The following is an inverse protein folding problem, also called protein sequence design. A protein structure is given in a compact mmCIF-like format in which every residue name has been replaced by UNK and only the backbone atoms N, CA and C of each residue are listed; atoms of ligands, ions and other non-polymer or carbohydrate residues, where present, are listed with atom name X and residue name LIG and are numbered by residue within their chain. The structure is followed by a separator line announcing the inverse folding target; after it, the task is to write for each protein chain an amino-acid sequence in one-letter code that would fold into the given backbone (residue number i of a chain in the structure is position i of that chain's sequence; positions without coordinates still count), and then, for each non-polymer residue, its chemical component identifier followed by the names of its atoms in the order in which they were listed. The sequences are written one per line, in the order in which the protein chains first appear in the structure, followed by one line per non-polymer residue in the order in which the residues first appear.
data_IF_953452560169
#
_entry.id   IF_953452560169
#
_cell.length_a   1.000
_cell.length_b   1.000
_cell.length_c   1.000
_cell.angle_alpha   90.00
_cell.angle_beta   90.00
_cell.angle_gamma   90.00
#
_symmetry.space_group_name_H-M   'P 1'
#
loop_
_entity.id
_entity.type
_entity.pdbx_description
1 polymer ?
#
# COMPACT_ATOMS: atom_id res chain seq x y z
N UNK A 1 9.12 -11.28 -7.37
CA UNK A 1 8.84 -12.09 -6.14
C UNK A 1 8.31 -10.75 -5.29
N UNK A 2 8.51 -9.53 -5.94
CA UNK A 2 8.04 -8.39 -4.94
C UNK A 2 6.22 -8.49 -4.39
N UNK A 3 5.32 -8.87 -5.49
CA UNK A 3 3.99 -8.99 -4.96
C UNK A 3 4.02 -10.44 -3.92
N UNK A 4 5.04 -11.17 -3.41
CA UNK A 4 4.64 -11.91 -2.31
C UNK A 4 4.71 -11.37 -1.20
N UNK A 5 5.43 -10.17 -1.16
CA UNK A 5 5.30 -9.13 0.06
C UNK A 5 4.58 -8.13 0.33
N UNK A 6 3.19 -7.90 -0.61
CA UNK A 6 2.52 -7.04 -0.89
C UNK A 6 1.70 -8.17 -0.18
N UNK A 7 0.54 -7.14 0.68
CA UNK A 7 -0.56 -7.66 1.57
C UNK A 7 -1.90 -6.81 1.35
N UNK A 8 -2.95 -7.61 1.63
CA UNK A 8 -4.37 -6.91 1.67
C UNK A 8 -4.29 -6.89 2.88
N UNK A 9 -4.95 -5.52 3.21
CA UNK A 9 -5.28 -4.96 5.02
C UNK A 9 -6.66 -4.90 4.98
N UNK A 10 -7.26 -5.38 6.07
CA UNK A 10 -8.54 -5.39 6.24
C UNK A 10 -8.30 -5.22 7.75
N UNK A 11 -9.32 -4.18 8.12
CA UNK A 11 -10.04 -3.80 9.64
C UNK A 11 -11.23 -3.38 9.76
N UNK A 12 -11.99 -3.68 11.13
CA UNK A 12 -12.98 -3.18 11.55
C UNK A 12 -13.24 -2.21 12.50
N UNK A 13 -13.45 -1.04 12.15
CA UNK A 13 -13.47 0.25 13.03
C UNK A 13 -15.11 0.77 13.08
N UNK A 14 -16.08 0.41 14.30
CA UNK A 14 -17.19 0.20 14.94
C UNK A 14 -17.94 -0.84 13.74
N UNK A 15 -18.84 -0.17 12.85
CA UNK A 15 -19.44 -1.06 12.09
C UNK A 15 -18.97 -1.32 10.48
N UNK A 16 -18.15 -0.66 10.29
CA UNK A 16 -17.69 -0.23 8.74
C UNK A 16 -16.43 -1.50 9.03
N UNK A 17 -16.12 -2.15 7.72
CA UNK A 17 -14.74 -2.30 7.34
C UNK A 17 -14.03 -1.60 6.39
N UNK A 18 -13.18 -1.58 6.38
CA UNK A 18 -11.71 -0.22 5.96
C UNK A 18 -11.11 -1.31 5.05
N UNK A 19 -10.17 -0.94 4.04
CA UNK A 19 -9.75 -1.74 3.60
C UNK A 19 -8.32 -1.17 2.71
N UNK A 20 -7.54 -1.81 2.78
CA UNK A 20 -5.95 -0.68 2.37
C UNK A 20 -5.34 -2.24 1.78
N UNK A 21 -4.03 -1.60 1.57
CA UNK A 21 -3.00 -2.22 1.17
C UNK A 21 -1.59 -2.24 1.50
N UNK A 22 -0.47 -3.00 2.16
CA UNK A 22 0.39 -2.77 2.37
C UNK A 22 1.89 -3.90 1.86
N UNK A 23 3.07 -3.46 2.09
CA UNK A 23 3.80 -4.51 1.84
C UNK A 23 5.17 -5.03 3.47
N UNK A 24 5.27 -6.45 3.11
CA UNK A 24 6.39 -6.65 4.10
C UNK A 24 7.61 -5.55 3.37
N UNK A 25 8.29 -5.03 4.26
CA UNK A 25 9.87 -4.57 4.26
C UNK A 25 10.83 -4.99 4.91
N UNK A 26 12.24 -4.92 4.18
CA UNK A 26 13.15 -5.34 4.70
C UNK A 26 14.15 -4.67 5.36
N UNK A 27 14.96 -4.70 6.56
CA UNK A 27 15.43 -3.63 7.41
C UNK A 27 16.75 -4.10 7.14
N UNK A 28 18.05 -2.77 7.63
CA UNK A 28 19.37 -2.96 7.44
C UNK A 28 19.97 -4.18 8.52
N UNK A 29 19.17 -4.45 9.42
CA UNK A 29 19.56 -5.94 10.15
C UNK A 29 19.42 -6.75 9.37
N UNK A 30 18.63 -7.23 8.24
CA UNK A 30 18.20 -8.54 7.74
C UNK A 30 17.58 -9.61 8.33
N UNK A 31 16.75 -9.34 9.83
CA UNK A 31 16.47 -9.92 10.18
C UNK A 31 15.22 -10.49 10.80
N UNK A 32 14.63 -10.59 9.14
CA UNK A 32 12.83 -10.92 9.21
C UNK A 32 12.14 -10.48 9.83
N UNK A 33 12.29 -9.78 10.48
CA UNK A 33 10.74 -9.19 11.50
C UNK A 33 10.12 -8.47 10.59
N UNK A 34 8.88 -9.07 10.81
CA UNK A 34 7.98 -8.28 9.51
C UNK A 34 6.95 -7.40 10.32
N UNK A 35 7.63 -6.32 9.12
CA UNK A 35 7.39 -5.01 9.35
C UNK A 35 6.46 -5.05 7.80
N UNK A 36 5.52 -4.23 8.09
CA UNK A 36 4.32 -3.79 6.88
C UNK A 36 4.62 -2.16 6.79
N UNK A 37 5.12 -1.60 5.53
CA UNK A 37 4.69 -0.56 5.03
C UNK A 37 3.21 -0.06 4.60
N UNK A 38 2.54 0.96 4.81
CA UNK A 38 1.36 1.14 4.63
C UNK A 38 1.05 2.71 4.67
N UNK A 39 -0.40 3.18 4.44
CA UNK A 39 -0.72 4.65 4.48
C UNK A 39 -1.02 5.10 6.06
N UNK A 40 -0.66 5.72 6.67
CA UNK A 40 -1.58 6.55 7.94
C UNK A 40 -2.42 6.62 7.96
N UNK A 41 -3.50 6.97 6.56
CA UNK A 41 -4.84 7.16 6.82
C UNK A 41 -5.77 5.59 7.21
N UNK A 42 -4.55 5.16 6.61
CA UNK A 42 -5.42 3.41 6.79
C UNK A 42 -5.82 3.11 8.02
N UNK A 43 -4.89 3.58 9.26
CA UNK A 43 -5.39 3.49 10.18
C UNK A 43 -6.07 5.27 11.26
N UNK A 44 -6.51 5.88 10.31
CA UNK A 44 -7.30 6.90 10.94
C UNK A 44 -8.68 6.24 10.99
N UNK A 45 -9.56 6.79 12.02
CA UNK A 45 -11.10 6.90 12.22
C UNK A 45 -11.18 7.94 11.61
N UNK A 46 -12.18 8.19 10.64
CA UNK A 46 -13.02 9.01 9.52
C UNK A 46 -13.82 10.10 10.69
N UNK A 47 -14.57 9.51 11.54
CA UNK A 47 -15.45 9.88 12.57
C UNK A 47 -14.74 10.93 13.58
N UNK A 48 -13.13 10.62 13.83
CA UNK A 48 -12.57 11.36 15.22
C UNK A 48 -11.44 11.81 14.26
N UNK A 49 -11.07 11.81 13.15
CA UNK A 49 -9.46 12.18 12.57
C UNK A 49 -8.83 11.72 13.32
N UNK A 50 -8.72 10.95 14.79
CA UNK A 50 -7.79 10.11 15.33
C UNK A 50 -7.44 8.61 14.81
N UNK A 51 -6.13 8.37 15.32
CA UNK A 51 -5.32 7.27 14.91
C UNK A 51 -5.87 5.85 15.64
N UNK A 52 -6.10 4.99 15.30
CA UNK A 52 -7.40 3.81 15.31
C UNK A 52 -6.92 3.31 16.69
N UNK A 53 -7.44 3.06 17.67
CA UNK A 53 -6.88 2.47 19.34
C UNK A 53 -6.32 0.95 19.25
N UNK A 54 -5.31 0.72 19.67
CA UNK A 54 -4.25 -0.73 19.76
C UNK A 54 -5.69 -1.86 19.89
N UNK A 55 -6.57 -1.69 20.13
CA UNK A 55 -7.69 -2.65 20.14
C UNK A 55 -7.55 -3.37 18.65
N UNK A 56 -7.98 -2.28 17.78
CA UNK A 56 -7.88 -2.75 15.98
C UNK A 56 -7.00 -3.35 15.58
N UNK A 57 -5.55 -2.89 15.97
CA UNK A 57 -4.81 -3.30 15.72
C UNK A 57 -4.10 -4.64 15.88
N UNK A 58 -4.71 -5.01 17.07
CA UNK A 58 -4.76 -6.45 17.57
C UNK A 58 -6.02 -7.72 16.81
N UNK A 59 -6.92 -6.38 16.21
CA UNK A 59 -7.76 -7.30 15.43
C UNK A 59 -7.39 -7.84 13.85
N UNK A 60 -6.62 -6.65 13.23
CA UNK A 60 -6.05 -6.35 11.85
C UNK A 60 -5.83 -7.48 11.21
N UNK A 61 -6.19 -7.78 9.65
CA UNK A 61 -5.96 -9.06 9.26
C UNK A 61 -5.08 -8.59 8.06
N UNK A 62 -4.08 -9.34 8.06
CA UNK A 62 -3.37 -9.11 6.67
C UNK A 62 -3.16 -10.67 6.03
N UNK A 63 -3.60 -10.48 4.49
CA UNK A 63 -4.34 -11.07 3.62
C UNK A 63 -2.54 -11.16 2.87
N UNK A 64 -1.94 -12.48 2.59
CA UNK A 64 -0.79 -12.56 1.87
C UNK A 64 -1.21 -13.72 0.21
N UNK A 65 -0.82 -13.50 -0.57
CA UNK A 65 -1.36 -13.89 -1.77
C UNK A 65 -2.34 -14.63 -2.06
N UNK A 66 -3.12 -13.17 -1.93
CA UNK A 66 -4.67 -12.90 -2.28
C UNK A 66 -4.69 -12.68 -3.44
N UNK A 67 -4.53 -13.33 -4.37
CA UNK A 67 -4.17 -13.23 -6.10
C UNK A 67 -5.48 -14.30 -7.08
N UNK A 68 -5.26 -13.24 -8.18
CA UNK A 68 -5.18 -14.69 -9.09
C UNK A 68 -4.03 -15.66 -9.85
N UNK A 69 -4.06 -16.59 -10.42
CA UNK A 69 -3.24 -16.99 -10.97
C UNK A 69 -2.21 -16.32 -12.34
N UNK A 70 -3.10 -15.72 -12.78
CA UNK A 70 -3.09 -14.65 -13.73
C UNK A 70 -3.61 -13.70 -14.23
N UNK A 71 -3.62 -12.68 -15.27
CA UNK A 71 -4.75 -12.02 -16.12
C UNK A 71 -5.53 -12.00 -16.76
N UNK A 72 -5.83 -13.31 -17.16
CA UNK A 72 -7.13 -13.74 -17.85
C UNK A 72 -7.92 -13.99 -17.11
N UNK A 73 -9.34 -14.01 -18.07
CA UNK A 73 -10.48 -14.32 -17.48
C UNK A 73 -11.19 -15.98 -16.44
N UNK A 74 -10.14 -16.58 -16.80
CA UNK A 74 -9.98 -18.25 -17.18
C UNK A 74 -9.17 -18.29 -15.54
N UNK A 75 -8.55 -17.14 -15.33
CA UNK A 75 -7.31 -17.25 -13.71
C UNK A 75 -8.07 -17.58 -12.51
N UNK A 76 -7.30 -18.74 -11.71
CA UNK A 76 -8.14 -19.28 -10.28
C UNK A 76 -7.96 -18.55 -9.79
N UNK A 77 -7.99 -18.33 -8.47
CA UNK A 77 -8.30 -17.62 -6.87
C UNK A 77 -6.88 -18.50 -6.50
N UNK A 78 -5.91 -18.06 -6.20
CA UNK A 78 -4.99 -18.02 -4.92
C UNK A 78 -5.51 -18.19 -3.79
N UNK A 79 -5.08 -19.57 -2.66
CA UNK A 79 -5.73 -19.32 -1.18
C UNK A 79 -4.82 -18.53 -0.28
N UNK A 80 -5.30 -17.45 0.06
CA UNK A 80 -4.92 -16.51 1.03
C UNK A 80 -4.21 -17.07 2.15
N UNK A 81 -2.67 -16.79 2.73
CA UNK A 81 -2.25 -17.13 4.02
C UNK A 81 -2.67 -15.50 4.92
N UNK A 82 -3.24 -16.00 5.66
CA UNK A 82 -3.83 -14.87 7.22
C UNK A 82 -3.32 -14.78 8.00
N UNK A 83 -2.40 -13.72 8.51
CA UNK A 83 -2.00 -13.42 9.63
C UNK A 83 -3.22 -12.24 10.47
N UNK A 84 -2.81 -12.01 11.96
CA UNK A 84 -4.08 -10.83 12.49
C UNK A 84 -2.82 -10.57 13.49
N UNK A 85 -3.23 -9.16 13.43
CA UNK A 85 -2.85 -8.39 14.70
C UNK A 85 -1.43 -7.77 14.18
N UNK A 86 -1.33 -6.61 14.74
CA UNK A 86 -0.31 -5.39 14.55
C UNK A 86 -0.14 -4.51 15.60
N UNK A 87 1.20 -3.88 15.84
CA UNK A 87 1.61 -2.67 16.55
C UNK A 87 2.23 -1.56 15.86
N UNK A 88 2.07 -0.11 16.34
CA UNK A 88 1.96 0.90 15.15
C UNK A 88 3.89 0.83 15.67
N UNK A 89 4.83 1.14 14.96
CA UNK A 89 6.21 1.44 15.27
C UNK A 89 6.67 2.99 15.19
N UNK A 90 6.13 3.39 13.91
CA UNK A 90 6.70 4.78 13.02
C UNK A 90 4.99 5.31 12.29
N UNK A 91 5.15 6.50 12.52
CA UNK A 91 4.21 6.74 11.31
C UNK A 91 4.40 8.49 11.29
N UNK A 92 3.89 9.37 9.97
CA UNK A 92 3.81 10.83 9.67
C UNK A 92 2.49 10.84 9.12
N UNK A 93 1.82 11.62 9.76
CA UNK A 93 0.39 11.98 9.48
C UNK A 93 0.29 12.45 7.73
N UNK A 94 -0.95 12.82 7.34
CA UNK A 94 -1.15 13.15 6.28
C UNK A 94 -0.63 15.11 6.68
N UNK A 95 -1.63 15.51 7.48
CA UNK A 95 -1.27 16.59 8.04
C UNK A 95 0.14 16.73 8.38
N UNK A 96 0.55 17.79 7.49
CA UNK A 96 2.23 18.17 7.41
C UNK A 96 2.98 17.02 8.03
N UNK A 97 2.72 15.95 7.00
CA UNK A 97 3.46 14.87 7.08
C UNK A 97 3.60 14.46 5.78
N UNK A 98 3.49 12.77 5.51
CA UNK A 98 4.08 12.40 4.58
C UNK A 98 3.30 10.96 4.12
N UNK A 99 1.80 10.66 5.03
CA UNK A 99 0.88 9.75 5.24
C UNK A 99 1.75 8.21 4.91
N UNK A 100 2.40 8.14 6.09
CA UNK A 100 3.28 6.95 5.70
C UNK A 100 2.67 6.13 7.94
N UNK A 101 2.68 5.00 7.48
CA UNK A 101 2.47 3.93 8.31
C UNK A 101 3.25 2.84 8.44
N UNK A 102 4.51 2.52 9.34
CA UNK A 102 5.17 1.24 9.47
C UNK A 102 4.59 0.24 10.77
N UNK A 103 4.10 -0.74 10.61
CA UNK A 103 3.78 -1.55 11.47
C UNK A 103 4.64 -2.88 11.84
N UNK A 104 5.14 -3.36 12.70
CA UNK A 104 4.88 -5.08 13.01
C UNK A 104 3.72 -5.96 13.67
N UNK A 105 3.83 -6.66 12.73
CA UNK A 105 3.35 -7.89 12.96
C UNK A 105 3.26 -8.63 14.37
N UNK A 106 2.10 -8.65 14.93
CA UNK A 106 2.46 -9.42 16.24
C UNK A 106 3.08 -11.38 16.10
N UNK A 107 3.00 -11.71 15.17
CA UNK A 107 3.31 -12.68 14.81
C UNK A 107 4.39 -13.42 13.74
N UNK A 108 5.32 -13.70 13.72
CA UNK A 108 6.58 -14.66 13.07
C UNK A 108 5.62 -14.73 11.86
N UNK A 109 6.39 -14.81 10.57
CA UNK A 109 5.52 -15.44 9.40
C UNK A 109 6.39 -16.63 9.53
N UNK A 110 5.37 -17.85 9.08
CA UNK A 110 5.55 -18.70 9.01
C UNK A 110 6.69 -19.40 7.61
N UNK A 111 7.70 -19.68 7.81
CA UNK A 111 8.84 -20.09 6.29
C UNK A 111 7.22 -20.74 5.08
N UNK A 112 6.44 -21.42 5.40
CA UNK A 112 5.31 -22.02 4.53
C UNK A 112 4.24 -20.75 3.97
N UNK A 113 4.57 -19.61 4.38
CA UNK A 113 3.68 -18.32 3.51
C UNK A 113 4.42 -18.18 2.73
N UNK A 114 5.91 -18.69 2.26
CA UNK A 114 6.77 -18.19 1.02
C UNK A 114 6.24 -16.81 0.51
N UNK A 115 6.55 -15.94 1.67
CA UNK A 115 6.84 -14.20 1.40
C UNK A 115 8.09 -13.55 1.42
N UNK A 116 7.83 -12.68 0.91
CA UNK A 116 8.83 -11.91 0.26
C UNK A 116 9.10 -10.54 0.71
N UNK A 117 10.54 -9.93 1.60
CA UNK A 117 10.33 -8.66 2.19
C UNK A 117 11.37 -8.07 1.24
N UNK A 118 10.55 -6.74 1.12
CA UNK A 118 10.94 -5.93 -0.21
C UNK A 118 11.93 -4.77 0.74
N UNK A 119 12.93 -4.68 -0.41
CA UNK A 119 13.75 -3.79 -0.29
C UNK A 119 13.09 -2.68 -0.34
N UNK A 120 13.75 -1.16 -0.08
CA UNK A 120 12.94 0.08 -0.34
C UNK A 120 13.99 0.94 -0.76
N UNK A 121 14.04 2.14 -1.61
CA UNK A 121 15.37 3.16 -1.98
C UNK A 121 14.28 4.55 -1.24
N UNK A 122 15.32 5.36 -0.59
CA UNK A 122 14.67 6.94 -0.19
C UNK A 122 15.37 7.61 -0.98
N UNK A 123 15.61 7.78 -2.06
CA UNK A 123 16.24 8.52 -3.03
C UNK A 123 15.30 8.56 -4.16
N UNK A 124 14.12 8.99 -3.54
CA UNK A 124 12.89 8.97 -4.52
C UNK A 124 12.85 9.32 -5.82
N UNK A 125 13.69 10.14 -6.01
CA UNK A 125 13.50 11.02 -7.51
C UNK A 125 14.48 10.33 -8.76
N UNK A 126 14.67 8.73 -8.72
CA UNK A 126 15.76 8.27 -9.44
C UNK A 126 14.96 7.57 -10.26
N UNK A 127 13.55 7.40 -9.72
CA UNK A 127 12.69 6.30 -11.04
C UNK A 127 12.35 6.81 -11.94
N UNK A 128 12.63 6.62 -13.01
CA UNK A 128 12.27 6.41 -14.59
C UNK A 128 11.24 5.52 -15.02
N UNK A 129 10.94 4.69 -14.09
CA UNK A 129 9.75 3.28 -14.24
C UNK A 129 9.45 2.64 -13.50
N UNK A 130 8.60 1.96 -13.15
CA UNK A 130 7.98 0.79 -11.92
C UNK A 130 6.72 0.49 -11.92
N UNK A 131 6.26 0.26 -11.07
CA UNK A 131 4.94 -0.83 -10.91
C UNK A 131 4.00 -0.44 -9.70
N UNK A 132 2.69 0.10 -9.60
CA UNK A 132 2.49 0.17 -7.92
C UNK A 132 1.74 -1.65 -7.93
N UNK A 133 1.85 -1.79 -6.96
CA UNK A 133 0.62 -3.53 -6.85
C UNK A 133 0.25 -3.32 -5.83
N UNK A 134 -1.50 -3.27 -5.71
CA UNK A 134 -2.13 -3.15 -4.89
C UNK A 134 -3.62 -4.26 -5.10
N UNK A 135 -4.78 -3.56 -3.69
CA UNK A 135 -5.94 -4.94 -3.79
C UNK A 135 -6.91 -3.06 -3.71
N UNK A 136 -7.51 -3.12 -5.33
CA UNK A 136 -8.14 -1.51 -5.33
C UNK A 136 -9.83 -2.78 -5.04
N UNK A 137 -10.51 -1.89 -4.49
CA UNK A 137 -12.04 -2.16 -3.91
C UNK A 137 -11.75 -3.68 -3.18
N UNK A 138 -10.92 -4.05 -2.26
CA UNK A 138 -10.33 -5.52 -1.62
C UNK A 138 -10.31 -6.37 -2.46
N UNK A 139 -10.19 -6.08 -3.59
CA UNK A 139 -10.24 -7.14 -4.82
C UNK A 139 -8.74 -8.08 -4.75
N UNK A 140 -8.68 -9.33 -5.64
CA UNK A 140 -7.84 -9.27 -6.16
C UNK A 140 -6.21 -8.70 -6.56
N UNK A 141 -5.54 -9.45 -6.18
CA UNK A 141 -3.85 -8.17 -6.21
C UNK A 141 -3.65 -8.22 -7.55
N UNK A 142 -3.76 -6.79 -7.79
CA UNK A 142 -3.54 -5.44 -9.90
C UNK A 142 -2.03 -5.47 -9.50
N UNK A 143 -2.27 -4.83 -10.91
CA UNK A 143 -0.52 -3.95 -11.03
C UNK A 143 -1.13 -3.29 -12.08
N UNK A 144 -0.08 -1.93 -11.67
CA UNK A 144 -0.57 -0.50 -12.49
C UNK A 144 0.78 -0.34 -12.72
N UNK A 145 1.30 -0.31 -13.87
CA UNK A 145 2.49 0.49 -14.33
C UNK A 145 2.52 2.00 -14.81
N UNK A 146 3.91 2.44 -14.41
CA UNK A 146 4.21 3.82 -14.71
C UNK A 146 5.72 3.62 -15.72
N UNK A 147 5.56 4.92 -16.35
CA UNK A 147 6.85 5.04 -17.37
C UNK A 147 7.39 6.23 -17.09
N UNK A 148 6.52 7.23 -16.27
CA UNK A 148 7.15 8.69 -15.68
C UNK A 148 6.81 8.96 -14.46
N UNK A 149 7.43 9.28 -13.56
CA UNK A 149 7.43 9.78 -12.26
C UNK A 149 7.67 11.29 -11.77
N UNK A 150 7.01 12.17 -11.40
CA UNK A 150 7.33 13.86 -11.35
C UNK A 150 7.29 14.34 -9.54
N UNK A 151 8.04 14.50 -8.93
CA UNK A 151 7.64 14.91 -7.87
C UNK A 151 6.47 15.85 -8.14
N UNK A 152 5.71 16.23 -6.90
CA UNK A 152 4.84 17.19 -6.53
C UNK A 152 5.22 18.51 -6.00
N UNK A 153 5.27 19.51 -6.37
CA UNK A 153 6.26 20.54 -6.72
C UNK A 153 5.15 21.46 -5.63
N UNK A 154 4.30 21.06 -4.82
CA UNK A 154 3.68 21.61 -3.71
C UNK A 154 3.22 20.45 -2.72
N UNK A 155 2.64 21.12 -1.63
CA UNK A 155 2.14 20.19 -0.79
C UNK A 155 0.35 19.38 -1.37
N UNK A 156 0.55 18.07 -1.31
CA UNK A 156 -0.72 17.45 -1.56
C UNK A 156 -1.85 18.18 -0.63
N UNK A 157 -3.21 17.82 -1.17
CA UNK A 157 -4.29 18.53 -0.70
C UNK A 157 -5.26 17.42 -0.87
N UNK A 158 -5.48 16.90 0.06
CA UNK A 158 -7.14 15.86 0.24
C UNK A 158 -8.02 16.97 0.28
N UNK A 159 -9.24 17.01 -0.94
CA UNK A 159 -10.10 17.56 -1.26
C UNK A 159 -11.37 17.36 -0.47
N UNK A 160 -11.25 15.57 0.50
CA UNK A 160 -12.46 15.64 1.48
C UNK A 160 -12.19 16.29 2.70
N UNK A 161 -11.13 15.82 3.62
CA UNK A 161 -10.98 16.49 4.57
C UNK A 161 -10.41 17.67 4.54
N UNK A 162 -9.55 17.88 3.64
CA UNK A 162 -8.12 19.33 3.43
C UNK A 162 -6.95 19.33 3.96
N UNK A 163 -6.88 17.97 4.42
CA UNK A 163 -5.34 17.80 4.95
C UNK A 163 -4.62 17.64 4.04
N UNK A 164 -3.39 18.33 4.45
CA UNK A 164 -2.22 18.96 3.52
C UNK A 164 -1.16 18.28 3.72
N UNK A 165 -0.05 17.69 2.92
CA UNK A 165 1.40 17.12 2.81
C UNK A 165 1.97 17.98 3.49
N UNK A 166 3.33 17.59 3.75
CA UNK A 166 4.33 18.28 3.67
C UNK A 166 5.02 19.01 2.07
N UNK A 167 5.79 19.79 1.80
CA UNK A 167 6.13 20.21 0.46
C UNK A 167 7.26 19.31 0.06
N UNK A 168 6.97 17.87 -0.97
CA UNK A 168 7.75 17.42 -1.66
C UNK A 168 7.71 16.35 -1.05
N UNK A 169 6.69 15.72 -0.38
CA UNK A 169 6.27 14.51 0.40
C UNK A 169 5.97 13.46 -0.71
N UNK A 170 5.23 14.03 -1.59
CA UNK A 170 4.67 13.52 -2.79
C UNK A 170 5.62 13.23 -3.90
N UNK A 171 4.93 11.98 -4.80
CA UNK A 171 5.24 11.42 -6.27
C UNK A 171 4.14 11.62 -6.64
N UNK A 172 3.98 12.25 -7.94
CA UNK A 172 2.93 12.11 -8.74
C UNK A 172 3.32 11.56 -9.83
N UNK A 173 2.28 9.71 -9.92
CA UNK A 173 2.51 8.84 -10.89
C UNK A 173 0.77 8.76 -12.07
N UNK A 174 1.51 8.64 -13.41
CA UNK A 174 0.67 8.57 -13.95
C UNK A 174 0.66 7.43 -15.06
N UNK A 175 -0.19 6.45 -14.37
CA UNK A 175 -0.46 5.03 -14.64
C UNK A 175 -0.74 4.46 -16.60
N UNK A 176 0.00 3.71 -17.15
CA UNK A 176 0.42 3.34 -18.44
C UNK A 176 -1.00 2.86 -18.83
N UNK A 177 -0.81 3.07 -20.11
CA UNK A 177 -2.16 1.98 -21.36
C UNK A 177 -1.24 0.08 -21.46
N UNK A 178 -1.97 -0.24 -21.29
CA UNK A 178 -1.10 -1.83 -21.60
C UNK A 178 -2.15 -3.03 -22.09
N UNK A 179 -1.62 -3.85 -23.06
CA UNK A 179 -2.43 -5.11 -23.50
C UNK A 179 -4.09 -5.38 -22.20
N UNK A 180 -3.51 -5.57 -21.33
CA UNK A 180 -4.21 -5.59 -20.29
C UNK A 180 -5.64 -4.40 -19.86
N UNK A 181 -5.63 -3.25 -20.58
CA UNK A 181 -6.49 -2.34 -19.60
C UNK A 181 -5.09 -1.26 -19.16
N UNK A 182 -6.14 0.21 -18.71
CA UNK A 182 -4.74 1.00 -18.08
C UNK A 182 -5.19 0.83 -16.53
N UNK A 183 -3.70 0.92 -16.37
CA UNK A 183 -3.55 1.09 -14.90
C UNK A 183 -4.53 2.20 -14.08
N UNK A 184 -4.92 1.39 -12.57
CA UNK A 184 -5.82 2.78 -12.20
C UNK A 184 -5.80 2.57 -10.76
N UNK A 185 -6.04 2.98 -9.75
CA UNK A 185 -6.16 2.97 -8.32
C UNK A 185 -7.63 3.51 -7.97
N UNK A 186 -7.98 2.49 -6.82
CA UNK A 186 -9.10 3.13 -6.32
C UNK A 186 -9.35 2.84 -4.27
N UNK A 187 -10.55 3.01 -3.94
CA UNK A 187 -10.44 2.49 -2.45
C UNK A 187 -9.73 1.33 -2.19
N UNK A 188 -8.94 1.02 -1.15
CA UNK A 188 -8.30 -0.46 -1.32
C UNK A 188 -6.80 -0.42 -0.95
N UNK A 189 -6.75 0.57 -2.39
CA UNK A 189 -5.03 0.45 -2.99
C UNK A 189 -4.31 1.50 -1.89
N UNK A 190 -5.10 2.25 -1.06
CA UNK A 190 -4.32 3.27 0.18
C UNK A 190 -3.11 2.34 0.58
N UNK A 191 -2.15 2.63 1.10
CA UNK A 191 -0.69 2.31 1.24
C UNK A 191 0.02 0.84 0.81
N UNK A 192 -0.38 0.96 -0.84
CA UNK A 192 0.36 0.52 -1.73
C UNK A 192 1.49 0.31 -2.01
N UNK A 193 2.66 -0.55 -2.30
CA UNK A 193 4.00 0.09 -2.07
C UNK A 193 4.07 0.69 -3.57
N UNK A 194 4.94 1.57 -4.52
CA UNK A 194 5.25 1.76 -5.15
C UNK A 194 6.86 1.48 -5.62
N UNK A 195 7.08 0.61 -6.29
CA UNK A 195 8.12 -0.07 -6.87
C UNK A 195 8.53 1.09 -7.80
N UNK A 196 10.08 0.75 -7.78
CA UNK A 196 11.11 1.49 -8.85
C UNK A 196 11.73 0.19 -10.20
N UNK A 197 11.71 0.69 -11.09
CA UNK A 197 12.87 -0.17 -12.03
C UNK A 197 13.44 -0.97 -11.29
N UNK A 198 14.19 -0.87 -10.10
CA UNK A 198 14.99 -1.77 -9.58
C UNK A 198 14.12 -2.76 -8.75
N UNK A 199 13.13 -2.80 -8.74
CA UNK A 199 11.99 -3.75 -7.64
C UNK A 199 11.87 -3.07 -6.30
N UNK A 200 12.80 -1.72 -6.35
CA UNK A 200 12.42 -1.15 -4.32
C UNK A 200 11.27 -0.04 -4.51
N UNK A 201 11.14 -0.29 -3.14
CA UNK A 201 9.91 0.47 -2.54
C UNK A 201 10.54 2.18 -2.45
N UNK A 202 9.76 3.31 -2.93
CA UNK A 202 10.07 4.16 -3.31
C UNK A 202 8.77 4.96 -2.49
N UNK A 203 7.98 4.56 -2.35
CA UNK A 203 6.65 5.21 -1.43
C UNK A 203 5.44 4.28 -1.49
N UNK A 204 4.36 5.38 -0.78
CA UNK A 204 2.90 4.57 -0.99
C UNK A 204 1.92 5.19 -1.29
N UNK A 205 0.72 4.50 -1.63
CA UNK A 205 0.04 5.22 -1.95
C UNK A 205 -0.78 6.14 -0.90
N UNK A 206 -1.00 7.68 -1.45
CA UNK A 206 -1.62 8.02 -0.02
C UNK A 206 -3.29 8.41 -0.87
N UNK A 207 -3.22 8.71 -2.15
CA UNK A 207 -4.74 8.98 -2.99
C UNK A 207 -4.62 9.36 -4.34
N UNK A 208 -5.38 9.49 -5.18
CA UNK A 208 -5.79 10.05 -6.51
C UNK A 208 -6.75 10.05 -6.87
N UNK A 209 -6.74 11.25 -8.10
CA UNK A 209 -7.95 10.78 -9.10
C UNK A 209 -8.43 9.72 -10.09
N UNK A 210 -7.66 8.89 -10.40
CA UNK A 210 -7.89 7.75 -11.56
C UNK A 210 -8.88 6.90 -11.01
N UNK A 211 -9.40 6.63 -11.80
CA UNK A 211 -10.87 5.38 -11.61
C UNK A 211 -10.86 4.18 -13.33
N UNK A 212 -11.55 3.98 -13.09
CA UNK A 212 -12.18 2.95 -14.81
C UNK A 212 -12.44 3.54 -15.69
N UNK A 213 -13.56 4.70 -15.20
CA UNK A 213 -13.88 5.52 -16.16
C UNK A 213 -13.15 6.84 -16.46
N UNK A 214 -12.41 7.03 -15.60
CA UNK A 214 -10.62 8.00 -15.97
C UNK A 214 -9.55 7.64 -15.25
N UNK A 215 -8.97 7.08 -16.56
CA UNK A 215 -7.37 6.51 -15.65
C UNK A 215 -6.69 7.57 -15.02
N UNK A 216 -7.07 8.83 -15.72
CA UNK A 216 -5.66 9.99 -15.47
C UNK A 216 -5.59 10.99 -15.06
#
# INVERSE_FOLDING_TARGET
NQQKGVCYIQQRIGDYIYLCTGSLVNNTARDQKPYVLSAFHCFQDDASSSLVPDSILTQTLFYFHYSLSGCESTSTPSKPKVLTGCRRIAYSPIQDGSDGMLLLLNHTIPSTYDVYYNGWDRAAFSAVSGVGIHHPAGDYMKISTFGEMVPYPANWINTDNKDTTIANADLIVTFDQTKHGHGVTEGGSSGSPLFNQNGLIIGTLSGGGSSCEEPN
#
